data_IF_158032717067
#
_entry.id   IF_158032717067
#
_cell.length_a   1.000
_cell.length_b   1.000
_cell.length_c   1.000
_cell.angle_alpha   90.00
_cell.angle_beta   90.00
_cell.angle_gamma   90.00
#
_symmetry.space_group_name_H-M   'P 1'
#
loop_
_entity.id
_entity.type
_entity.pdbx_description
1 polymer ?
#
# COMPACT_ATOMS: atom_id res chain seq x y z
N UNK A 1 2.52 -21.15 13.56
CA UNK A 1 3.55 -20.57 12.80
C UNK A 1 4.18 -19.26 13.01
N UNK A 2 5.36 -19.10 13.13
CA UNK A 2 5.74 -17.27 13.33
C UNK A 2 5.35 -16.57 12.10
N UNK A 3 4.20 -15.53 12.18
CA UNK A 3 3.85 -14.90 10.45
C UNK A 3 5.59 -13.28 10.75
N UNK A 4 5.52 -13.23 9.95
CA UNK A 4 6.38 -12.32 9.04
C UNK A 4 5.71 -10.75 8.21
N UNK A 5 6.34 -9.52 8.28
CA UNK A 5 5.53 -8.96 7.72
C UNK A 5 6.81 -7.97 6.53
N UNK A 6 6.58 -7.64 5.12
CA UNK A 6 7.11 -6.79 4.13
C UNK A 6 6.20 -5.38 4.07
N UNK A 7 7.03 -4.93 4.69
CA UNK A 7 6.50 -3.21 4.16
C UNK A 7 7.17 -2.65 3.19
N UNK A 8 6.77 -2.52 2.04
CA UNK A 8 7.12 -1.53 0.96
C UNK A 8 6.79 -0.71 0.34
N UNK A 9 7.69 0.52 -0.02
CA UNK A 9 6.99 1.79 -0.88
C UNK A 9 6.68 0.93 -2.13
N UNK A 10 5.76 1.11 -2.99
CA UNK A 10 5.56 1.04 -4.47
C UNK A 10 5.76 2.65 -5.12
N UNK A 11 5.50 2.37 -6.42
CA UNK A 11 5.85 3.75 -7.50
C UNK A 11 5.73 2.59 -8.21
N UNK A 12 4.52 3.48 -9.30
CA UNK A 12 4.07 2.94 -10.54
C UNK A 12 5.28 4.03 -11.83
N UNK A 13 5.77 4.41 -11.17
CA UNK A 13 7.36 5.26 -11.76
C UNK A 13 8.29 4.29 -11.70
N UNK A 14 8.79 3.44 -11.46
CA UNK A 14 9.87 2.42 -11.04
C UNK A 14 10.50 2.08 -12.61
N UNK A 15 9.92 1.68 -13.50
CA UNK A 15 9.59 1.66 -14.94
C UNK A 15 9.96 2.76 -15.77
N UNK A 16 9.29 3.97 -15.55
CA UNK A 16 9.32 4.55 -16.28
C UNK A 16 9.54 6.15 -15.87
N UNK A 17 10.46 6.30 -14.78
CA UNK A 17 11.91 7.38 -14.87
C UNK A 17 12.69 6.52 -14.37
N UNK A 18 14.05 7.25 -14.56
CA UNK A 18 15.27 7.46 -14.48
C UNK A 18 16.11 7.54 -13.24
N UNK A 19 16.25 7.25 -12.18
CA UNK A 19 16.66 7.77 -11.19
C UNK A 19 18.45 7.87 -11.38
N UNK A 20 19.16 8.18 -10.25
CA UNK A 20 20.84 8.46 -10.49
C UNK A 20 20.93 7.02 -9.67
N UNK A 21 22.05 6.15 -10.84
CA UNK A 21 22.38 5.10 -10.98
C UNK A 21 22.52 4.28 -9.65
N UNK A 22 23.37 4.92 -8.33
CA UNK A 22 23.71 4.96 -7.61
C UNK A 22 22.32 4.46 -6.44
N UNK A 23 20.91 5.41 -6.52
CA UNK A 23 19.73 5.41 -5.85
C UNK A 23 19.35 3.96 -6.81
N UNK A 24 19.29 3.43 -8.28
CA UNK A 24 18.64 2.80 -8.66
C UNK A 24 19.30 1.19 -8.28
N UNK A 25 20.36 1.21 -7.98
CA UNK A 25 20.89 0.13 -7.39
C UNK A 25 20.91 -0.36 -6.17
N UNK A 26 20.92 0.69 -5.29
CA UNK A 26 20.18 0.61 -3.83
C UNK A 26 18.31 0.41 -3.86
N UNK A 27 17.81 0.60 -4.62
CA UNK A 27 16.85 0.40 -4.73
C UNK A 27 16.73 -1.25 -4.56
N UNK A 28 17.32 -1.47 -6.41
CA UNK A 28 17.09 -3.37 -6.63
C UNK A 28 17.66 -3.99 -5.54
N UNK A 29 19.15 -3.49 -4.81
CA UNK A 29 19.36 -3.90 -3.76
C UNK A 29 18.54 -4.71 -2.45
N UNK A 30 17.77 -3.39 -2.00
CA UNK A 30 16.61 -3.81 -1.33
C UNK A 30 15.43 -4.73 -1.70
N UNK A 31 15.04 -4.44 -2.90
CA UNK A 31 14.36 -5.37 -3.63
C UNK A 31 14.75 -7.23 -3.16
N UNK A 32 15.89 -7.28 -3.96
CA UNK A 32 16.80 -8.45 -3.85
C UNK A 32 16.71 -9.23 -2.60
N UNK A 33 16.87 -8.13 -1.35
CA UNK A 33 17.00 -9.11 0.11
C UNK A 33 15.32 -8.87 0.66
N UNK A 34 14.24 -8.11 0.21
CA UNK A 34 12.97 -9.00 0.43
C UNK A 34 12.41 -9.93 -0.37
N UNK A 35 13.18 -10.43 -1.87
CA UNK A 35 12.96 -11.47 -2.64
C UNK A 35 13.64 -12.68 -1.77
N UNK A 36 14.59 -12.45 -1.61
CA UNK A 36 15.82 -13.57 -0.56
C UNK A 36 14.82 -13.80 1.23
N UNK A 37 14.46 -12.50 1.73
CA UNK A 37 13.40 -13.08 2.87
C UNK A 37 12.08 -13.79 2.70
N UNK A 38 11.65 -13.30 1.33
CA UNK A 38 10.01 -14.06 0.69
C UNK A 38 10.15 -15.61 0.81
N UNK A 39 11.62 -16.01 0.18
CA UNK A 39 11.78 -16.69 -0.48
C UNK A 39 12.67 -17.87 0.92
N UNK A 40 12.96 -17.56 1.48
CA UNK A 40 13.61 -18.01 3.00
C UNK A 40 12.31 -18.41 4.32
N UNK A 41 11.18 -17.47 4.22
CA UNK A 41 10.06 -17.78 4.75
C UNK A 41 9.26 -18.52 4.50
N UNK A 42 8.97 -18.62 2.85
CA UNK A 42 7.98 -18.98 2.08
C UNK A 42 6.63 -18.91 2.53
N UNK A 43 5.90 -18.09 2.60
CA UNK A 43 4.72 -18.23 3.08
C UNK A 43 3.76 -19.13 2.24
N UNK A 44 1.93 -19.48 3.05
CA UNK A 44 1.54 -20.12 2.83
C UNK A 44 0.54 -19.39 2.49
N UNK A 45 0.18 -17.98 2.85
CA UNK A 45 -0.72 -17.43 2.56
C UNK A 45 -0.17 -15.73 3.27
N UNK A 46 -0.84 -14.91 1.84
CA UNK A 46 -0.21 -13.09 2.30
C UNK A 46 -1.52 -12.33 2.38
N UNK A 47 -1.70 -11.62 3.60
CA UNK A 47 -2.83 -10.77 3.65
C UNK A 47 -1.95 -9.10 3.36
N UNK A 48 -2.78 -8.75 1.83
CA UNK A 48 -1.96 -7.50 1.88
C UNK A 48 -2.80 -6.42 1.56
N UNK A 49 -2.20 -5.51 2.83
CA UNK A 49 -2.87 -4.40 2.66
C UNK A 49 -2.24 -3.43 1.97
N UNK A 50 -3.30 -2.71 0.89
CA UNK A 50 -3.13 -1.73 -0.12
C UNK A 50 -4.12 -0.48 -0.46
N UNK A 51 -3.58 0.12 -1.06
CA UNK A 51 -4.51 1.61 -1.47
C UNK A 51 -5.52 1.28 -2.99
N UNK A 52 -5.85 1.87 -2.67
CA UNK A 52 -5.89 2.36 -4.90
C UNK A 52 -6.32 3.59 -5.23
N UNK A 53 -5.56 3.82 -6.42
CA UNK A 53 -5.43 5.50 -7.23
C UNK A 53 -6.36 5.40 -8.07
N UNK A 54 -7.71 5.24 -7.97
CA UNK A 54 -8.82 5.49 -8.81
C UNK A 54 -8.86 4.18 -10.02
N UNK A 55 -8.66 3.36 -9.62
CA UNK A 55 -8.92 2.11 -11.04
C UNK A 55 -9.78 0.86 -10.17
N UNK A 56 -9.78 0.71 -9.20
CA UNK A 56 -10.83 -0.40 -8.66
C UNK A 56 -11.62 0.53 -7.83
N UNK A 57 -11.64 1.63 -6.67
CA UNK A 57 -12.07 2.57 -5.90
C UNK A 57 -12.93 3.78 -6.34
N UNK A 58 -13.84 4.41 -6.50
CA UNK A 58 -14.21 5.55 -6.81
C UNK A 58 -14.76 6.01 -5.93
N UNK A 59 -15.26 7.48 -6.09
CA UNK A 59 -16.43 8.20 -4.95
C UNK A 59 -17.79 8.12 -5.25
N UNK A 60 -17.79 7.11 -6.13
CA UNK A 60 -19.52 6.45 -6.48
C UNK A 60 -19.47 5.62 -5.27
N UNK A 61 -18.79 4.94 -4.50
CA UNK A 61 -18.73 4.89 -3.23
C UNK A 61 -17.58 3.82 -2.92
N UNK A 62 -16.97 5.30 -1.79
CA UNK A 62 -15.65 4.91 -1.57
C UNK A 62 -15.54 4.31 0.36
N UNK A 63 -15.43 2.50 0.08
CA UNK A 63 -15.58 2.73 1.95
C UNK A 63 -14.29 2.41 2.49
N UNK A 64 -14.11 2.50 3.58
CA UNK A 64 -12.76 3.00 4.49
C UNK A 64 -12.26 1.84 4.44
N UNK A 65 -12.18 0.63 4.21
CA UNK A 65 -11.85 -0.83 4.41
C UNK A 65 -12.64 -2.04 3.30
N UNK A 66 -12.06 -2.96 2.57
CA UNK A 66 -12.76 -3.17 1.77
C UNK A 66 -11.83 -5.10 2.03
N UNK A 67 -12.38 -5.66 2.03
CA UNK A 67 -12.23 -6.73 2.26
C UNK A 67 -12.37 -7.84 0.13
N UNK A 68 -11.40 -7.80 0.02
CA UNK A 68 -11.49 -9.18 -1.71
C UNK A 68 -11.59 -10.62 -1.25
N UNK A 69 -13.04 -11.04 -1.91
CA UNK A 69 -13.53 -12.03 -1.70
C UNK A 69 -12.82 -13.07 -3.30
N UNK A 70 -12.31 -11.92 -4.31
CA UNK A 70 -11.89 -12.29 -4.84
C UNK A 70 -11.68 -11.13 -5.86
N UNK A 71 -10.20 -11.14 -6.46
CA UNK A 71 -9.43 -9.83 -7.15
C UNK A 71 -9.09 -9.71 -8.53
N UNK A 72 -9.04 -8.87 -9.67
CA UNK A 72 -8.42 -8.73 -10.63
C UNK A 72 -7.37 -7.76 -11.13
N UNK A 73 -6.39 -7.50 -11.19
CA UNK A 73 -5.17 -6.69 -11.56
C UNK A 73 -5.50 -5.53 -12.85
N UNK A 74 -5.40 -4.51 -12.60
CA UNK A 74 -6.05 -3.78 -13.56
C UNK A 74 -5.25 -3.86 -14.67
N UNK A 75 -3.82 -3.65 -14.59
CA UNK A 75 -2.64 -3.47 -15.53
C UNK A 75 -2.34 -1.84 -15.68
N UNK A 76 -2.70 -1.58 -14.36
CA UNK A 76 -2.30 0.07 -14.65
C UNK A 76 -0.46 0.32 -14.56
N UNK A 77 0.12 1.30 -15.42
CA UNK A 77 1.62 1.60 -15.44
C UNK A 77 2.46 0.06 -15.82
N UNK A 78 1.80 -0.87 -16.82
CA UNK A 78 2.12 -2.10 -17.44
C UNK A 78 2.28 -2.71 -16.03
N UNK A 79 1.36 -2.81 -14.75
CA UNK A 79 1.60 -3.62 -14.02
C UNK A 79 0.67 -4.57 -14.32
N UNK A 80 0.56 -5.74 -13.44
CA UNK A 80 0.17 -7.35 -13.87
C UNK A 80 -1.39 -7.34 -13.95
N UNK A 81 -1.69 -7.72 -14.77
CA UNK A 81 -2.96 -8.24 -15.88
C UNK A 81 -3.71 -9.41 -15.30
N UNK A 82 -4.73 -10.09 -14.55
CA UNK A 82 -5.58 -11.16 -14.48
C UNK A 82 -5.88 -10.91 -12.49
N UNK A 83 -6.79 -12.89 -13.00
CA UNK A 83 -6.96 -12.96 -11.94
C UNK A 83 -5.94 -13.21 -10.90
N UNK A 84 -6.36 -12.84 -9.35
CA UNK A 84 -5.42 -12.83 -8.24
C UNK A 84 -5.46 -14.48 -7.93
N UNK A 85 -4.81 -15.16 -7.10
CA UNK A 85 -5.10 -16.33 -6.45
C UNK A 85 -5.60 -15.97 -5.08
N UNK A 86 -7.25 -15.57 -4.86
CA UNK A 86 -7.63 -15.24 -3.46
C UNK A 86 -8.22 -16.23 -2.62
N UNK A 87 -8.25 -16.70 -1.71
CA UNK A 87 -7.95 -17.90 -0.67
C UNK A 87 -10.37 -17.65 -0.36
N UNK A 88 -10.90 -17.40 -1.13
CA UNK A 88 -12.34 -17.33 -0.97
C UNK A 88 -12.37 -17.57 0.61
N UNK A 89 -12.80 -18.84 0.79
CA UNK A 89 -13.38 -19.00 2.10
C UNK A 89 -12.31 -18.67 3.30
N UNK A 90 -11.08 -18.55 3.27
CA UNK A 90 -10.08 -18.09 4.32
C UNK A 90 -11.15 -16.28 4.43
N UNK A 91 -10.82 -15.27 3.23
CA UNK A 91 -11.11 -14.65 3.25
C UNK A 91 -12.98 -13.81 3.57
N UNK A 92 -13.87 -14.78 3.50
CA UNK A 92 -14.94 -14.90 3.86
C UNK A 92 -15.32 -15.06 5.32
N UNK A 93 -14.25 -15.96 6.11
CA UNK A 93 -14.18 -16.30 6.77
C UNK A 93 -13.60 -15.27 8.21
N UNK A 94 -12.57 -14.56 7.51
CA UNK A 94 -11.90 -13.33 7.72
C UNK A 94 -12.92 -12.04 8.21
N UNK A 95 -13.49 -11.74 7.16
CA UNK A 95 -14.37 -10.85 7.26
C UNK A 95 -15.31 -10.99 8.47
N UNK A 96 -16.14 -12.09 8.37
CA UNK A 96 -17.19 -12.43 9.28
C UNK A 96 -16.28 -12.34 10.58
N UNK A 97 -14.89 -12.70 11.17
CA UNK A 97 -14.40 -12.49 12.29
C UNK A 97 -14.12 -11.15 12.55
N UNK A 98 -13.84 -9.76 11.61
CA UNK A 98 -13.74 -9.09 11.78
C UNK A 98 -15.00 -7.76 12.09
N UNK A 99 -16.02 -8.47 11.37
CA UNK A 99 -17.68 -7.80 11.87
C UNK A 99 -17.73 -8.63 13.24
N UNK A 100 -17.67 -9.90 13.60
CA UNK A 100 -18.03 -9.73 15.45
C UNK A 100 -17.14 -9.27 15.74
N UNK A 101 -15.99 -8.63 15.79
CA UNK A 101 -15.44 -8.06 16.58
C UNK A 101 -15.52 -6.23 16.45
N UNK A 102 -16.13 -5.95 15.86
CA UNK A 102 -17.27 -4.61 16.15
C UNK A 102 -16.38 -3.86 14.77
N UNK A 103 -15.72 -4.19 13.65
CA UNK A 103 -14.78 -3.98 12.66
C UNK A 103 -15.37 -3.84 11.65
N UNK A 104 -16.36 -2.90 11.12
CA UNK A 104 -17.46 -2.47 10.11
C UNK A 104 -16.05 -2.62 8.53
N UNK A 105 -16.11 -3.68 8.30
CA UNK A 105 -15.46 -3.68 6.98
C UNK A 105 -16.77 -4.09 5.20
N UNK A 106 -16.00 -3.56 4.53
CA UNK A 106 -16.61 -3.98 3.01
C UNK A 106 -16.08 -4.73 2.69
N UNK A 107 -17.19 -5.68 1.93
CA UNK A 107 -16.34 -7.33 0.85
C UNK A 107 -16.72 -6.78 -0.46
N UNK A 108 -15.82 -7.18 -1.08
CA UNK A 108 -15.96 -7.46 -2.65
C UNK A 108 -15.54 -8.90 -3.12
N UNK A 109 -16.67 -9.14 -3.94
CA UNK A 109 -16.64 -10.43 -4.78
C UNK A 109 -16.41 -10.13 -6.23
N UNK A 110 -15.85 -9.34 -6.91
CA UNK A 110 -15.04 -8.45 -8.01
C UNK A 110 -14.33 -7.09 -7.57
N UNK A 111 -13.63 -6.94 -6.77
CA UNK A 111 -12.54 -6.51 -6.41
C UNK A 111 -11.38 -6.28 -7.57
N UNK A 112 -11.10 -4.74 -8.23
CA UNK A 112 -10.08 -4.14 -9.02
C UNK A 112 -9.27 -3.94 -8.23
N UNK A 113 -7.97 -4.13 -8.19
CA UNK A 113 -6.66 -3.57 -7.73
C UNK A 113 -5.57 -2.83 -8.93
N UNK A 114 -4.88 -2.33 -8.47
CA UNK A 114 -3.99 -1.74 -9.37
C UNK A 114 -2.79 -2.00 -8.63
N UNK A 115 -1.57 -1.19 -9.45
CA UNK A 115 -0.32 -1.29 -8.98
C UNK A 115 0.30 -1.29 -7.41
N UNK A 116 -1.09 -0.34 -6.16
CA UNK A 116 -0.98 0.10 -5.61
C UNK A 116 -0.60 -1.65 -4.66
N UNK A 117 -1.58 -2.83 -4.94
CA UNK A 117 -2.04 -3.81 -4.43
C UNK A 117 -0.82 -4.88 -4.99
N UNK A 118 -0.40 -4.79 -6.35
CA UNK A 118 -0.08 -6.04 -7.27
C UNK A 118 1.72 -5.81 -7.13
N UNK A 119 2.09 -4.56 -7.01
CA UNK A 119 3.37 -4.21 -7.08
C UNK A 119 4.36 -5.01 -6.15
N UNK A 120 4.16 -4.99 -5.00
CA UNK A 120 5.02 -5.77 -3.91
C UNK A 120 5.02 -7.31 -4.11
N UNK A 121 3.88 -7.91 -5.16
CA UNK A 121 3.90 -9.25 -5.57
C UNK A 121 4.75 -9.36 -6.53
N UNK A 122 4.80 -8.24 -7.36
CA UNK A 122 5.13 -8.95 -8.89
C UNK A 122 7.03 -8.70 -8.14
N UNK A 123 7.57 -7.48 -7.33
CA UNK A 123 8.71 -7.70 -7.03
C UNK A 123 8.94 -8.96 -6.04
N UNK A 124 8.42 -9.24 -5.63
CA UNK A 124 8.64 -10.70 -4.85
C UNK A 124 8.89 -12.04 -4.91
N UNK A 125 7.79 -12.33 -6.78
CA UNK A 125 7.66 -13.03 -7.39
C UNK A 125 7.96 -13.20 -9.00
N UNK A 126 8.86 -12.41 -8.88
CA UNK A 126 9.19 -11.97 -10.86
C UNK A 126 8.70 -11.79 -11.58
N UNK A 127 7.48 -10.75 -11.03
CA UNK A 127 6.33 -10.16 -12.33
C UNK A 127 5.00 -10.76 -12.08
N UNK A 128 4.94 -12.28 -10.95
CA UNK A 128 3.28 -12.65 -10.71
C UNK A 128 2.92 -12.74 -9.41
N UNK A 129 1.98 -11.65 -9.48
CA UNK A 129 1.14 -11.30 -8.49
C UNK A 129 0.59 -12.14 -7.90
N UNK A 130 0.15 -13.42 -8.90
CA UNK A 130 -0.77 -14.91 -8.85
C UNK A 130 -0.10 -15.97 -7.66
N UNK A 131 1.29 -15.73 -7.50
CA UNK A 131 2.19 -16.97 -7.79
C UNK A 131 1.44 -17.03 -5.73
N UNK A 132 0.81 -16.50 -4.88
CA UNK A 132 1.11 -16.74 -3.93
C UNK A 132 -0.80 -16.68 -3.63
N UNK A 133 -1.06 -17.89 -2.28
CA UNK A 133 -2.87 -17.21 -1.95
C UNK A 133 -2.46 -16.01 -1.27
N UNK A 134 -3.08 -14.95 -1.66
CA UNK A 134 -3.41 -13.36 -0.98
C UNK A 134 -4.49 -13.24 -1.00
N UNK A 135 -5.02 -12.26 0.11
CA UNK A 135 -5.72 -11.50 0.63
C UNK A 135 -5.99 -9.88 0.25
N UNK A 136 -6.21 -9.76 -0.60
CA UNK A 136 -5.97 -8.13 -0.57
C UNK A 136 -7.25 -7.42 0.36
N UNK A 137 -6.40 -6.45 1.06
CA UNK A 137 -7.36 -5.49 1.74
C UNK A 137 -7.21 -3.99 1.82
N UNK A 138 -8.25 -3.51 1.07
CA UNK A 138 -8.33 -1.94 0.36
C UNK A 138 -8.09 -1.16 1.56
N UNK A 139 -7.79 -0.31 1.79
CA UNK A 139 -7.07 1.20 3.00
C UNK A 139 -7.11 2.33 1.86
N UNK A 140 -8.64 2.94 2.35
CA UNK A 140 -8.65 4.28 1.61
C UNK A 140 -7.73 4.72 2.07
N UNK A 141 -7.05 5.20 1.19
CA UNK A 141 -5.40 6.36 1.24
C UNK A 141 -5.74 7.50 0.05
N UNK A 142 -6.77 7.84 -0.24
CA UNK A 142 -6.71 8.81 -1.57
C UNK A 142 -7.78 9.80 -1.65
N UNK A 143 -8.99 9.25 -0.68
CA UNK A 143 -10.02 10.00 -0.51
C UNK A 143 -10.76 10.24 1.01
N UNK A 144 -10.80 11.94 0.90
CA UNK A 144 -11.81 12.33 2.37
C UNK A 144 -13.46 12.02 2.40
N UNK A 145 -13.58 11.83 3.40
CA UNK A 145 -12.97 11.65 4.84
C UNK A 145 -12.19 10.39 5.18
N UNK A 146 -10.75 10.98 5.52
CA UNK A 146 -10.08 9.45 6.17
C UNK A 146 -10.44 8.98 7.51
N UNK A 147 -10.48 7.87 7.58
CA UNK A 147 -10.13 6.95 8.75
C UNK A 147 -9.20 7.31 9.75
N UNK A 148 -9.33 7.24 11.02
CA UNK A 148 -8.53 7.81 11.96
C UNK A 148 -7.47 6.62 11.54
N UNK A 149 -6.45 6.78 11.99
CA UNK A 149 -5.54 5.89 12.21
C UNK A 149 -5.57 4.64 13.35
N UNK A 150 -6.21 5.13 14.12
CA UNK A 150 -6.48 4.09 15.24
C UNK A 150 -7.38 3.18 14.69
N UNK A 151 -8.06 3.28 13.89
CA UNK A 151 -9.09 2.48 13.25
C UNK A 151 -8.26 1.49 12.22
N UNK A 152 -7.47 2.21 11.63
CA UNK A 152 -6.59 1.32 10.90
C UNK A 152 -5.89 0.20 12.01
N UNK A 153 -5.10 0.80 12.64
CA UNK A 153 -4.91 0.08 13.54
C UNK A 153 -5.52 -1.36 14.36
N UNK A 154 -6.62 -0.69 14.59
CA UNK A 154 -7.21 -2.23 15.02
C UNK A 154 -7.91 -2.71 14.08
N UNK A 155 -7.65 -2.34 12.67
CA UNK A 155 -8.12 -3.75 11.46
C UNK A 155 -7.29 -3.93 11.75
N UNK A 156 -5.81 -3.65 11.64
CA UNK A 156 -4.61 -4.42 11.77
C UNK A 156 -4.83 -5.30 13.04
N UNK A 157 -4.91 -5.11 14.10
CA UNK A 157 -5.27 -5.85 15.36
C UNK A 157 -6.22 -7.11 15.10
N UNK A 158 -7.73 -6.55 14.39
CA UNK A 158 -8.44 -7.56 14.45
C UNK A 158 -7.71 -9.12 13.26
N UNK A 159 -6.92 -8.20 11.99
CA UNK A 159 -6.43 -9.66 11.22
C UNK A 159 -5.58 -9.97 12.30
N UNK A 160 -4.37 -9.31 13.02
CA UNK A 160 -4.04 -10.05 13.34
C UNK A 160 -4.09 -11.28 14.32
N UNK A 161 -4.88 -10.72 15.42
CA UNK A 161 -5.51 -11.87 16.21
C UNK A 161 -6.48 -13.24 15.11
N UNK A 162 -6.71 -12.84 14.15
CA UNK A 162 -7.54 -13.79 13.41
C UNK A 162 -6.55 -14.66 12.85
N UNK A 163 -5.65 -14.81 12.52
CA UNK A 163 -3.92 -15.27 11.82
C UNK A 163 -2.77 -15.97 13.49
N UNK A 164 -3.30 -15.23 14.73
CA UNK A 164 -2.23 -15.59 15.16
C UNK A 164 -2.18 -16.96 15.75
N UNK A 165 -3.04 -17.83 16.08
CA UNK A 165 -2.94 -19.49 15.69
C UNK A 165 -2.79 -20.06 15.25
N UNK A 166 -2.96 -19.37 13.71
CA UNK A 166 -2.82 -19.84 12.45
C UNK A 166 -1.62 -21.07 12.31
N UNK A 167 -1.57 -22.40 12.09
CA UNK A 167 -0.97 -23.68 11.57
C UNK A 167 -0.18 -23.02 10.31
N UNK A 168 -0.69 -22.19 9.39
CA UNK A 168 -0.14 -21.11 8.19
C UNK A 168 1.10 -20.61 8.55
N UNK A 169 2.04 -20.45 7.78
CA UNK A 169 3.05 -19.26 7.59
C UNK A 169 2.31 -17.81 7.28
N UNK A 170 1.77 -16.97 7.64
CA UNK A 170 0.99 -15.63 7.00
C UNK A 170 2.23 -14.52 6.91
N UNK A 171 2.36 -14.08 5.81
CA UNK A 171 2.69 -12.75 5.39
C UNK A 171 1.87 -11.48 5.41
N UNK A 172 2.40 -10.54 6.11
CA UNK A 172 1.45 -9.14 6.45
C UNK A 172 1.83 -8.34 5.56
N UNK A 173 1.62 -7.84 4.57
CA UNK A 173 1.91 -6.93 3.58
C UNK A 173 1.45 -5.40 3.56
N UNK A 174 2.21 -4.60 4.09
CA UNK A 174 2.40 -2.68 3.92
C UNK A 174 2.40 -2.31 2.73
N UNK A 175 1.59 -2.18 1.83
CA UNK A 175 2.08 -1.43 0.12
C UNK A 175 1.89 -0.07 0.70
N UNK A 176 2.59 0.74 -0.19
CA UNK A 176 2.65 2.48 0.45
C UNK A 176 3.86 3.18 0.35
N UNK A 177 3.37 4.56 -0.46
CA UNK A 177 4.46 5.24 -0.41
C UNK A 177 4.94 5.94 1.50
N UNK A 178 5.80 6.32 1.11
CA UNK A 178 5.71 7.56 2.51
C UNK A 178 5.85 8.88 1.97
N UNK A 179 6.22 10.12 2.89
CA UNK A 179 6.17 11.41 2.33
C UNK A 179 5.90 11.35 0.51
N UNK A 180 4.95 11.74 0.33
CA UNK A 180 4.57 11.93 -1.25
C UNK A 180 3.68 12.66 -1.75
N UNK A 181 3.63 13.13 -2.51
CA UNK A 181 2.37 14.74 -3.55
C UNK A 181 2.31 14.36 -4.59
N UNK A 182 1.91 12.91 -4.93
CA UNK A 182 1.69 13.17 -6.86
C UNK A 182 0.47 13.78 -7.28
N UNK A 183 0.09 14.27 -8.25
CA UNK A 183 -0.27 14.88 -8.96
C UNK A 183 -2.15 14.30 -9.09
N UNK A 184 -2.60 13.70 -8.27
CA UNK A 184 -3.80 12.84 -7.93
C UNK A 184 -5.38 14.29 -7.64
N UNK A 185 -6.19 14.06 -8.34
CA UNK A 185 -6.91 15.22 -7.62
C UNK A 185 -7.96 14.74 -6.67
N UNK A 186 -8.22 16.06 -6.01
CA UNK A 186 -9.10 16.11 -4.70
C UNK A 186 -10.08 16.63 -5.04
N UNK A 187 -11.25 15.95 -4.36
CA UNK A 187 -12.52 16.36 -4.72
C UNK A 187 -12.89 18.09 -4.95
N UNK A 188 -13.03 18.76 -4.17
CA UNK A 188 -13.10 19.41 -3.50
C UNK A 188 -11.74 20.83 -4.50
N UNK A 189 -11.19 20.58 -4.95
CA UNK A 189 -10.20 21.50 -5.81
C UNK A 189 -10.43 20.85 -6.77
N UNK A 190 -10.89 19.76 -7.25
CA UNK A 190 -10.99 19.35 -8.89
C UNK A 190 -12.07 20.53 -9.81
N UNK A 191 -11.17 20.08 -11.22
CA UNK A 191 -12.56 20.30 -12.40
C UNK A 191 -13.54 19.90 -12.25
N UNK A 192 -14.77 19.65 -12.94
CA UNK A 192 -15.91 19.24 -13.13
C UNK A 192 -15.43 17.92 -14.00
N UNK A 193 -14.42 17.95 -15.01
CA UNK A 193 -14.43 16.39 -15.27
C UNK A 193 -13.00 15.97 -14.48
N UNK A 194 -12.37 16.62 -13.75
CA UNK A 194 -12.02 15.16 -12.83
C UNK A 194 -12.50 15.27 -11.88
N UNK A 195 -13.78 15.87 -11.21
CA UNK A 195 -14.98 14.91 -10.78
C UNK A 195 -15.56 14.13 -11.08
N UNK A 196 -16.04 14.59 -12.30
CA UNK A 196 -16.52 12.75 -12.98
C UNK A 196 -15.83 11.71 -13.30
N UNK A 197 -14.69 12.24 -13.52
CA UNK A 197 -13.41 10.73 -13.27
C UNK A 197 -13.40 10.42 -12.00
N UNK A 198 -13.41 11.10 -10.94
CA UNK A 198 -13.41 10.87 -9.60
C UNK A 198 -14.81 9.72 -8.65
N UNK A 199 -15.53 9.98 -9.91
CA UNK A 199 -17.02 9.48 -9.40
C UNK A 199 -17.49 8.11 -10.27
N UNK A 200 -17.20 8.06 -11.97
CA UNK A 200 -17.50 7.65 -13.04
C UNK A 200 -16.17 6.78 -13.97
N UNK A 201 -14.93 7.32 -13.46
CA UNK A 201 -13.93 6.85 -14.06
C UNK A 201 -13.48 5.18 -14.30
N UNK A 202 -14.24 4.62 -13.59
CA UNK A 202 -14.56 3.33 -13.88
C UNK A 202 -14.26 2.61 -15.11
N UNK A 203 -13.04 1.82 -15.46
CA UNK A 203 -13.07 1.04 -17.09
C UNK A 203 -12.77 2.22 -18.30
N UNK A 204 -11.79 2.91 -17.70
CA UNK A 204 -11.51 4.26 -18.63
C UNK A 204 -10.90 3.58 -19.99
N UNK A 205 -10.79 4.64 -21.59
CA UNK A 205 -10.10 4.23 -22.45
C UNK A 205 -8.93 3.96 -22.66
N UNK A 206 -8.64 3.47 -23.47
CA UNK A 206 -6.91 2.93 -23.33
C UNK A 206 -5.76 4.54 -23.50
N UNK A 207 -6.50 5.59 -24.01
CA UNK A 207 -6.37 6.64 -24.26
C UNK A 207 -6.39 7.02 -22.88
N UNK A 208 -7.77 7.39 -22.24
CA UNK A 208 -7.45 8.07 -21.28
C UNK A 208 -6.85 7.68 -20.19
N UNK A 209 -6.54 6.49 -20.23
CA UNK A 209 -5.26 5.85 -19.31
C UNK A 209 -4.73 6.48 -19.43
N UNK A 210 -3.64 6.51 -20.77
CA UNK A 210 -2.48 6.59 -20.77
C UNK A 210 -1.92 8.22 -20.84
N UNK A 211 -2.82 8.97 -21.02
CA UNK A 211 -3.04 10.36 -20.63
C UNK A 211 -2.92 11.03 -19.27
N UNK A 212 -3.73 9.86 -18.26
CA UNK A 212 -3.66 9.83 -16.67
C UNK A 212 -2.25 9.76 -16.39
N UNK A 213 -1.77 7.80 -16.75
CA UNK A 213 -0.34 7.93 -16.65
C UNK A 213 1.07 8.76 -16.60
N UNK A 214 0.61 9.18 -18.39
CA UNK A 214 1.75 10.51 -18.65
C UNK A 214 1.74 11.31 -18.29
N UNK A 215 0.47 12.03 -17.02
CA UNK A 215 0.89 13.11 -16.37
C UNK A 215 1.20 12.92 -15.06
N UNK A 216 1.49 12.14 -14.66
CA UNK A 216 2.18 11.24 -13.18
C UNK A 216 3.79 11.08 -14.26
N UNK A 217 4.12 10.12 -15.03
CA UNK A 217 5.49 10.12 -15.28
C UNK A 217 5.96 11.69 -15.84
N UNK A 218 5.58 12.76 -16.27
CA UNK A 218 5.68 13.98 -16.27
C UNK A 218 6.29 14.69 -15.42
N UNK A 219 5.08 14.73 -14.39
CA UNK A 219 5.19 15.39 -13.02
C UNK A 219 6.84 14.93 -12.27
N UNK A 220 6.88 13.85 -12.53
CA UNK A 220 8.10 12.85 -11.70
C UNK A 220 9.20 13.11 -12.35
N UNK A 221 9.47 13.42 -13.38
CA UNK A 221 10.58 14.54 -14.00
C UNK A 221 10.61 15.74 -14.38
N UNK A 222 9.89 16.19 -13.47
CA UNK A 222 9.66 17.47 -13.45
C UNK A 222 9.87 17.69 -11.73
N UNK A 223 9.55 17.14 -11.34
CA UNK A 223 10.04 17.11 -9.79
C UNK A 223 11.56 16.91 -9.25
N UNK A 224 12.01 15.83 -9.80
CA UNK A 224 13.11 15.84 -10.08
C UNK A 224 14.24 17.09 -10.32
N UNK A 225 13.59 17.84 -11.84
CA UNK A 225 14.73 18.96 -11.95
C UNK A 225 14.11 20.08 -10.70
N UNK A 226 13.16 19.98 -9.54
CA UNK A 226 12.27 20.85 -9.01
C UNK A 226 12.24 21.58 -9.66
N UNK A 227 11.39 21.75 -10.74
CA UNK A 227 10.02 22.55 -12.09
C UNK A 227 8.85 21.76 -11.65
N UNK A 228 8.68 21.28 -10.73
CA UNK A 228 6.92 20.88 -10.19
C UNK A 228 6.85 21.62 -9.71
N UNK A 229 5.43 21.76 -9.30
CA UNK A 229 4.26 22.54 -8.42
C UNK A 229 3.97 21.94 -7.17
N UNK A 230 4.31 20.58 -6.41
CA UNK A 230 4.76 19.73 -5.74
C UNK A 230 4.95 19.85 -4.47
N UNK A 231 4.35 19.31 -3.27
CA UNK A 231 5.44 19.48 -1.92
C UNK A 231 6.75 18.57 -1.88
N UNK A 232 7.53 18.87 -1.45
CA UNK A 232 8.95 18.12 -1.64
C UNK A 232 8.64 17.05 -0.12
N UNK A 233 9.64 15.74 -0.68
CA UNK A 233 9.43 14.81 0.10
C UNK A 233 10.12 15.30 1.96
N UNK A 234 9.43 14.72 2.70
CA UNK A 234 10.09 14.62 4.16
C UNK A 234 10.61 13.73 4.94
N UNK A 235 12.23 13.78 4.43
CA UNK A 235 12.90 12.82 5.06
C UNK A 235 12.85 12.45 6.83
N UNK A 236 12.69 13.77 7.14
CA UNK A 236 12.36 13.88 8.99
C UNK A 236 11.24 13.12 9.31
N UNK A 237 9.69 13.24 8.53
CA UNK A 237 9.14 12.59 9.08
C UNK A 237 8.76 11.27 8.40
N UNK A 238 9.40 10.41 7.54
CA UNK A 238 9.78 9.56 6.90
C UNK A 238 10.26 8.49 8.37
N UNK A 239 11.17 9.42 8.43
CA UNK A 239 12.35 8.67 9.78
C UNK A 239 11.34 8.45 11.07
N UNK A 240 10.35 9.53 11.32
CA UNK A 240 9.93 9.38 12.67
C UNK A 240 9.01 8.33 12.78
N UNK A 241 8.37 8.38 11.60
CA UNK A 241 6.85 7.18 10.88
C UNK A 241 7.71 6.25 10.93
N UNK A 242 8.95 5.57 10.47
CA UNK A 242 9.29 4.05 10.71
C UNK A 242 10.01 3.96 11.71
N UNK A 243 10.43 5.07 12.51
CA UNK A 243 10.86 4.76 14.06
C UNK A 243 9.54 4.06 15.04
N UNK A 244 8.56 4.77 14.67
CA UNK A 244 7.14 3.93 15.44
C UNK A 244 7.03 2.35 14.98
N UNK A 245 7.39 2.15 13.73
CA UNK A 245 7.44 0.93 13.03
C UNK A 245 8.55 -0.19 14.08
N UNK A 246 9.41 0.07 14.18
CA UNK A 246 10.75 -0.45 14.68
C UNK A 246 10.89 -0.64 15.83
N UNK A 247 9.96 0.52 16.59
CA UNK A 247 9.29 0.26 18.55
C UNK A 247 8.86 -0.65 18.56
N UNK A 248 7.54 -1.33 18.43
CA UNK A 248 6.66 -2.15 18.42
C UNK A 248 5.77 -1.29 19.18
N UNK A 249 5.73 -0.34 19.16
CA UNK A 249 4.57 0.38 20.40
C UNK A 249 3.80 1.37 18.95
N UNK A 250 2.73 0.12 18.89
CA UNK A 250 1.69 0.58 17.51
C UNK A 250 0.46 1.35 17.90
N UNK A 251 0.95 2.16 19.68
CA UNK A 251 -0.80 2.79 20.10
C UNK A 251 0.04 4.24 19.60
N UNK A 252 1.55 4.25 19.11
CA UNK A 252 2.02 5.66 18.93
C UNK A 252 1.61 6.16 16.90
N UNK A 253 1.12 5.46 16.69
CA UNK A 253 0.45 6.03 15.24
C UNK A 253 -0.95 6.72 15.81
N UNK A 254 -2.06 6.21 16.77
CA UNK A 254 -2.92 7.07 16.66
C UNK A 254 -2.86 8.49 16.82
N UNK A 255 -1.37 8.94 16.86
CA UNK A 255 -1.27 10.56 17.22
C UNK A 255 -0.69 10.82 15.43
N UNK A 256 -1.09 10.14 14.53
CA UNK A 256 -1.63 10.90 12.76
C UNK A 256 -2.31 11.06 12.92
N UNK A 257 -2.48 12.89 12.55
CA UNK A 257 -3.61 13.08 12.16
C UNK A 257 -3.57 13.32 10.52
N UNK A 258 -4.94 13.76 9.78
CA UNK A 258 -4.83 13.36 8.54
C UNK A 258 -4.61 14.98 7.49
N UNK A 259 -4.87 15.75 8.27
CA UNK A 259 -4.39 16.92 8.12
C UNK A 259 -3.50 17.44 8.18
N UNK A 260 -2.20 16.61 9.33
CA UNK A 260 -0.99 17.39 9.81
C UNK A 260 -0.20 16.51 8.73
N UNK A 261 -0.75 15.41 8.24
CA UNK A 261 -0.06 14.34 7.21
C UNK A 261 0.07 15.12 5.97
N UNK A 262 -0.96 15.88 6.05
CA UNK A 262 -1.35 16.56 4.22
C UNK A 262 -0.02 17.66 4.19
N UNK A 263 -0.44 18.44 5.60
CA UNK A 263 0.30 19.92 5.54
C UNK A 263 2.07 19.04 5.69
N UNK A 264 2.58 18.19 6.05
CA UNK A 264 3.73 17.98 6.11
C UNK A 264 4.84 17.25 5.61
N UNK A 265 3.93 16.16 4.96
CA UNK A 265 4.15 14.77 4.17
C UNK A 265 3.74 14.25 2.67
N UNK A 266 2.79 15.49 2.71
CA UNK A 266 1.98 15.59 1.01
C UNK A 266 0.68 14.54 1.35
N UNK A 267 0.07 14.88 0.53
CA UNK A 267 -1.67 14.65 0.31
C UNK A 267 -1.60 12.65 0.03
N UNK A 268 -0.81 12.28 -0.60
CA UNK A 268 -0.55 10.69 -0.79
C UNK A 268 0.23 10.29 0.66
N UNK A 269 1.10 11.07 1.55
CA UNK A 269 1.31 10.24 2.70
C UNK A 269 0.36 9.57 3.25
N UNK A 270 -0.94 9.06 3.10
CA UNK A 270 -1.64 8.57 3.69
C UNK A 270 -1.29 7.29 3.41
N UNK A 271 -0.93 6.59 2.41
CA UNK A 271 -0.62 5.41 2.26
C UNK A 271 -0.13 4.64 3.19
N UNK A 272 0.58 5.00 4.52
CA UNK A 272 1.60 4.45 5.77
C UNK A 272 0.42 3.65 6.46
N UNK A 273 -0.90 3.85 6.46
CA UNK A 273 -2.22 3.00 6.67
C UNK A 273 -1.86 1.90 6.52
N UNK A 274 -1.47 1.61 4.96
CA UNK A 274 -0.98 0.16 4.89
C UNK A 274 -0.04 -0.58 5.83
N UNK A 275 0.98 0.21 6.06
CA UNK A 275 2.26 -0.20 7.14
C UNK A 275 1.54 -0.06 8.23
N UNK A 276 0.89 0.59 8.97
CA UNK A 276 -0.06 0.77 9.92
C UNK A 276 -0.57 -0.75 10.37
N UNK A 277 -1.26 -1.09 9.69
CA UNK A 277 -2.28 -2.19 9.65
C UNK A 277 -1.08 -3.54 9.46
N UNK A 278 -0.45 -3.42 9.11
CA UNK A 278 0.46 -4.63 9.30
C UNK A 278 1.22 -4.78 9.90
N UNK A 279 1.99 -3.78 10.28
CA UNK A 279 2.88 -3.92 11.83
C UNK A 279 2.03 -3.94 12.85
N UNK A 280 0.88 -3.60 12.84
CA UNK A 280 -0.23 -3.68 13.98
C UNK A 280 -1.06 -5.34 13.95
N UNK A 281 -1.32 -5.38 12.74
CA UNK A 281 -1.30 -7.44 12.60
C UNK A 281 -0.13 -8.25 13.19
N UNK A 282 1.23 -8.03 12.99
CA UNK A 282 2.07 -8.70 13.30
C UNK A 282 2.38 -8.42 14.87
N UNK A 283 2.26 -7.48 15.22
CA UNK A 283 2.43 -6.82 17.02
C UNK A 283 1.59 -7.60 17.53
N UNK A 284 0.35 -7.77 17.02
CA UNK A 284 -0.60 -8.78 17.75
C UNK A 284 -0.41 -10.15 17.62
N UNK A 285 0.04 -10.46 16.74
CA UNK A 285 0.51 -11.80 17.17
C UNK A 285 1.69 -12.13 17.95
N UNK A 286 2.18 -11.28 18.07
CA UNK A 286 3.73 -11.16 19.46
C UNK A 286 4.23 -10.17 19.27
N UNK A 287 5.82 -10.10 20.21
CA UNK A 287 6.77 -9.38 19.73
C UNK A 287 7.57 -9.43 18.30
N UNK A 288 8.16 -9.07 17.66
CA UNK A 288 8.74 -8.53 16.14
C UNK A 288 10.17 -8.36 16.49
N UNK A 289 11.29 -8.73 15.54
CA UNK A 289 12.25 -7.56 15.08
C UNK A 289 12.44 -7.53 13.48
N UNK A 290 12.68 -6.22 13.54
CA UNK A 290 12.85 -5.69 12.17
C UNK A 290 14.30 -6.45 11.71
N UNK A 291 13.60 -7.19 10.42
CA UNK A 291 15.37 -7.49 9.90
C UNK A 291 16.01 -7.13 8.81
N UNK A 292 15.14 -6.31 8.32
CA UNK A 292 16.12 -5.46 7.05
C UNK A 292 15.45 -4.08 7.05
N UNK A 293 15.81 -2.84 6.69
CA UNK A 293 15.52 -1.49 6.25
C UNK A 293 16.36 -1.31 5.35
N UNK A 294 15.29 -0.12 4.89
CA UNK A 294 15.85 0.36 3.71
C UNK A 294 15.23 2.16 3.19
N UNK A 295 15.33 3.05 3.51
CA UNK A 295 15.16 4.57 3.12
C UNK A 295 16.23 5.25 2.29
N UNK A 296 15.05 5.98 1.58
CA UNK A 296 15.57 7.05 0.39
C UNK A 296 14.91 7.81 -0.37
N UNK A 297 14.67 9.15 0.08
CA UNK A 297 13.94 10.00 -0.53
C UNK A 297 14.49 10.33 -1.98
N UNK A 298 13.32 9.76 -3.08
CA UNK A 298 13.74 9.86 -4.24
C UNK A 298 12.49 10.25 -5.35
N UNK A 299 12.91 11.71 -5.71
CA UNK A 299 12.12 12.64 -6.70
C UNK A 299 11.66 11.76 -7.52
N UNK A 300 12.25 11.38 -8.34
CA UNK A 300 12.24 10.78 -9.69
C UNK A 300 10.72 9.39 -9.62
N UNK A 301 10.63 8.75 -8.40
CA UNK A 301 9.27 7.89 -7.38
C UNK A 301 8.55 8.81 -7.19
N UNK A 302 8.82 10.05 -6.95
CA UNK A 302 7.78 11.14 -6.03
C UNK A 302 7.56 10.84 -4.81
N UNK A 303 8.45 10.03 -3.83
CA UNK A 303 8.16 8.82 -2.83
C UNK A 303 9.30 9.19 -2.13
N UNK A 304 9.30 9.72 -0.59
CA UNK A 304 9.94 8.60 0.24
C UNK A 304 9.36 7.18 0.04
N UNK A 305 11.06 6.75 -0.03
CA UNK A 305 10.79 5.05 -0.86
C UNK A 305 11.03 4.61 0.29
N UNK A 306 10.66 3.60 1.16
CA UNK A 306 11.05 2.87 2.06
C UNK A 306 10.59 1.30 1.95
N UNK A 307 11.74 0.49 2.57
CA UNK A 307 11.31 -1.18 2.65
C UNK A 307 11.75 -1.73 3.81
N UNK A 308 10.70 -2.21 4.32
CA UNK A 308 11.02 -3.19 6.14
C UNK A 308 10.72 -4.14 6.13
N UNK A 309 11.53 -5.54 6.04
CA UNK A 309 10.93 -6.81 6.61
C UNK A 309 10.83 -6.86 8.28
N UNK A 310 10.21 -7.71 8.78
CA UNK A 310 9.96 -8.08 10.26
C UNK A 310 9.41 -9.45 10.44
N UNK A 311 9.99 -10.05 11.87
CA UNK A 311 9.69 -11.43 12.34
C UNK A 311 9.35 -11.79 13.60
N UNK A 312 8.75 -12.85 14.02
CA UNK A 312 8.21 -12.50 15.29
C UNK A 312 9.24 -13.28 16.08
N UNK A 313 9.72 -12.94 16.94
CA UNK A 313 10.37 -13.02 17.99
C UNK A 313 10.27 -14.79 18.65
#
# INVERSE_FOLDING_TARGET
MPQALVCMSHSPLLEHTDPPADVKAAVEASFEAVRKFVKEYDPDIVVNFGPDHYNGFFQDLMPPFCIAYNAHGTGDYDSFVGDLNVPTEVSEELAQFLVNQDLDVAISRKMEVDHGAVQPMEIMYDGNAAAKPMIPVFINSVAYPFTKVSRVRKLGEGVGEFFKNSDKKVLFIGSGGLSHDPPVPRFNEATDDQKKFLIEGRNPTAEARAARQQRTIDTAKAFAKGEADIMDLNPEWDQAFMDICRSGDIERFDALKAEEMDAVAGHSSHEVRTWVAAFSALRTCGEYDVTFEFYKPIKEYIAGFGVMTAVLK
#
